data_IF_292315820232
#
_entry.id   IF_292315820232
#
_cell.length_a   1.000
_cell.length_b   1.000
_cell.length_c   1.000
_cell.angle_alpha   90.00
_cell.angle_beta   90.00
_cell.angle_gamma   90.00
#
_symmetry.space_group_name_H-M   'P 1'
#
loop_
_entity.id
_entity.type
_entity.pdbx_description
1 polymer ?
#
# COMPACT_ATOMS: atom_id res chain seq x y z
N UNK A 1 -18.35 35.82 -20.10
CA UNK A 1 -17.40 34.21 -19.81
C UNK A 1 -18.79 33.09 -19.91
N UNK A 2 -18.30 32.05 -21.28
CA UNK A 2 -19.24 31.07 -21.50
C UNK A 2 -18.48 30.03 -20.48
N UNK A 3 -19.03 29.56 -19.29
CA UNK A 3 -18.24 28.73 -18.43
C UNK A 3 -18.94 27.39 -19.47
N UNK A 4 -17.66 26.48 -19.51
CA UNK A 4 -18.18 25.31 -20.22
C UNK A 4 -18.39 24.15 -19.30
N UNK A 5 -19.62 23.85 -18.77
CA UNK A 5 -19.72 22.61 -17.68
C UNK A 5 -20.04 21.48 -18.23
N UNK A 6 -19.16 20.94 -18.02
CA UNK A 6 -19.65 19.42 -18.49
C UNK A 6 -20.63 18.98 -17.83
N UNK A 7 -21.90 18.23 -18.99
CA UNK A 7 -23.01 18.07 -18.37
C UNK A 7 -23.11 16.87 -17.42
N UNK A 8 -23.86 17.04 -16.50
CA UNK A 8 -23.97 15.89 -15.07
C UNK A 8 -24.29 14.01 -15.56
N UNK A 9 -24.75 13.95 -17.16
CA UNK A 9 -25.25 12.90 -18.33
C UNK A 9 -23.50 12.44 -17.73
N UNK A 10 -22.14 13.11 -17.98
CA UNK A 10 -21.32 12.19 -17.61
C UNK A 10 -20.94 11.45 -16.64
N UNK A 11 -21.23 12.25 -15.51
CA UNK A 11 -21.32 11.47 -14.07
C UNK A 11 -22.04 10.70 -13.72
N UNK A 12 -23.06 10.26 -14.21
CA UNK A 12 -23.84 9.26 -13.86
C UNK A 12 -23.61 8.10 -14.83
N UNK A 13 -23.32 8.25 -15.93
CA UNK A 13 -22.85 7.29 -16.92
C UNK A 13 -20.98 6.61 -15.96
N UNK A 14 -20.66 7.70 -15.14
CA UNK A 14 -18.97 6.94 -14.73
C UNK A 14 -19.84 6.48 -13.20
N UNK A 15 -21.10 6.55 -12.88
CA UNK A 15 -21.55 6.69 -11.42
C UNK A 15 -21.89 4.89 -11.68
N UNK A 16 -22.60 4.54 -13.20
CA UNK A 16 -23.19 3.28 -13.44
C UNK A 16 -22.29 2.56 -14.09
N UNK A 17 -20.91 2.94 -14.26
CA UNK A 17 -19.93 2.12 -14.82
C UNK A 17 -19.23 1.45 -13.10
N UNK A 18 -19.20 2.55 -12.46
CA UNK A 18 -18.50 2.17 -10.94
C UNK A 18 -19.26 1.23 -10.72
N UNK A 19 -21.05 0.95 -10.60
CA UNK A 19 -21.27 0.21 -9.91
C UNK A 19 -21.51 -0.92 -10.22
N UNK A 20 -21.08 -1.26 -11.64
CA UNK A 20 -20.97 -2.30 -12.52
C UNK A 20 -19.89 -3.10 -12.12
N UNK A 21 -18.67 -2.38 -11.88
CA UNK A 21 -17.33 -2.82 -11.80
C UNK A 21 -17.33 -3.20 -10.03
N UNK A 22 -18.11 -2.13 -9.15
CA UNK A 22 -18.66 -2.71 -7.65
C UNK A 22 -18.85 -4.68 -7.44
N UNK A 23 -20.46 -4.59 -7.99
CA UNK A 23 -21.35 -5.85 -8.39
C UNK A 23 -20.19 -7.05 -8.99
N UNK A 24 -19.45 -6.76 -9.80
CA UNK A 24 -18.13 -7.92 -10.32
C UNK A 24 -17.29 -7.80 -9.21
N UNK A 25 -17.13 -6.58 -7.69
CA UNK A 25 -15.75 -7.00 -7.68
C UNK A 25 -16.25 -8.22 -6.17
N UNK A 26 -17.77 -7.61 -6.30
CA UNK A 26 -18.98 -8.52 -4.89
C UNK A 26 -18.94 -10.16 -5.32
N UNK A 27 -18.69 -9.91 -6.97
CA UNK A 27 -19.25 -11.33 -6.94
C UNK A 27 -18.06 -12.06 -7.20
N UNK A 28 -16.90 -11.94 -7.86
CA UNK A 28 -16.10 -12.42 -7.79
C UNK A 28 -15.03 -12.70 -6.38
N UNK A 29 -15.75 -12.12 -5.10
CA UNK A 29 -15.19 -12.13 -4.37
C UNK A 29 -15.71 -13.39 -3.61
N UNK A 30 -17.08 -14.03 -4.38
CA UNK A 30 -17.85 -15.43 -3.50
C UNK A 30 -17.36 -16.73 -4.17
N UNK A 31 -16.45 -16.26 -5.31
CA UNK A 31 -15.97 -17.22 -6.06
C UNK A 31 -14.48 -17.85 -5.21
N UNK A 32 -14.29 -18.55 -5.27
CA UNK A 32 -12.75 -19.33 -4.80
C UNK A 32 -11.94 -19.56 -5.76
N UNK A 33 -11.16 -18.79 -6.16
CA UNK A 33 -10.30 -18.95 -7.21
C UNK A 33 -8.73 -19.35 -7.01
N UNK A 34 -8.44 -19.63 -5.44
CA UNK A 34 -7.37 -19.66 -4.73
C UNK A 34 -6.68 -18.45 -4.81
N UNK A 35 -5.31 -18.95 -5.72
CA UNK A 35 -3.63 -18.16 -5.25
C UNK A 35 -4.64 -17.08 -6.61
N UNK A 36 -5.49 -17.03 -7.51
CA UNK A 36 -5.91 -15.90 -8.23
C UNK A 36 -6.73 -15.18 -7.98
N UNK A 37 -7.05 -15.04 -7.07
CA UNK A 37 -8.09 -14.14 -6.24
C UNK A 37 -7.59 -12.63 -6.04
N UNK A 38 -5.85 -12.20 -5.76
CA UNK A 38 -6.06 -11.30 -5.16
C UNK A 38 -5.27 -10.54 -6.94
N UNK A 39 -4.85 -11.47 -7.50
CA UNK A 39 -4.78 -11.03 -8.96
C UNK A 39 -5.95 -10.38 -9.74
N UNK A 40 -6.97 -11.12 -10.05
CA UNK A 40 -8.45 -10.69 -10.25
C UNK A 40 -9.03 -9.37 -9.49
N UNK A 41 -9.18 -9.61 -7.73
CA UNK A 41 -9.25 -8.11 -7.29
C UNK A 41 -8.48 -6.89 -7.55
N UNK A 42 -7.31 -7.05 -8.00
CA UNK A 42 -6.76 -5.86 -8.05
C UNK A 42 -6.66 -5.93 -9.41
N UNK A 43 -7.17 -6.13 -10.53
CA UNK A 43 -7.29 -5.97 -12.05
C UNK A 43 -8.96 -5.17 -11.60
N UNK A 44 -9.47 -5.45 -10.96
CA UNK A 44 -10.69 -4.78 -11.08
C UNK A 44 -10.91 -3.20 -10.13
N UNK A 45 -9.76 -3.37 -9.23
CA UNK A 45 -9.41 -2.61 -8.22
C UNK A 45 -9.00 -1.08 -9.27
N UNK A 46 -7.69 -1.48 -10.17
CA UNK A 46 -7.23 -0.78 -10.86
C UNK A 46 -8.61 -0.10 -12.15
N UNK A 47 -8.98 -0.73 -12.35
CA UNK A 47 -9.83 -0.58 -13.17
C UNK A 47 -10.85 0.44 -13.36
N UNK A 48 -11.58 0.39 -11.71
CA UNK A 48 -12.21 1.11 -10.82
C UNK A 48 -11.48 2.57 -10.64
N UNK A 49 -10.40 2.61 -9.94
CA UNK A 49 -9.25 3.72 -10.06
C UNK A 49 -9.22 4.49 -11.31
N UNK A 50 -9.23 3.66 -12.90
CA UNK A 50 -9.09 4.78 -13.96
C UNK A 50 -9.86 5.34 -13.76
N UNK A 51 -10.95 4.46 -14.08
CA UNK A 51 -12.55 5.36 -14.15
C UNK A 51 -12.73 6.70 -13.56
N UNK A 52 -12.25 6.21 -11.94
CA UNK A 52 -12.61 7.51 -10.94
C UNK A 52 -11.64 8.76 -11.48
N UNK A 53 -10.62 8.54 -11.64
CA UNK A 53 -9.72 9.93 -12.38
C UNK A 53 -9.82 10.43 -13.49
N UNK A 54 -10.07 9.57 -14.65
CA UNK A 54 -10.65 9.99 -15.70
C UNK A 54 -12.20 11.22 -15.34
N UNK A 55 -13.24 10.53 -15.15
CA UNK A 55 -14.35 11.15 -15.42
C UNK A 55 -14.31 11.96 -13.63
N UNK A 56 -14.92 11.44 -12.44
CA UNK A 56 -15.02 12.36 -11.44
C UNK A 56 -13.59 13.32 -11.31
N UNK A 57 -12.27 13.04 -11.60
CA UNK A 57 -11.58 13.88 -11.01
C UNK A 57 -11.20 14.98 -12.60
N UNK A 58 -12.31 14.53 -13.18
CA UNK A 58 -12.39 15.65 -14.36
C UNK A 58 -11.23 15.31 -15.30
N UNK A 59 -9.64 14.59 -14.93
CA UNK A 59 -8.84 14.54 -16.06
C UNK A 59 -8.54 14.75 -17.45
N UNK A 60 -9.77 13.97 -17.62
CA UNK A 60 -9.87 13.70 -19.42
C UNK A 60 -10.39 15.54 -20.01
N UNK A 61 -10.60 16.10 -18.99
CA UNK A 61 -11.88 17.33 -19.93
C UNK A 61 -10.42 18.70 -19.24
N UNK A 62 -9.66 18.31 -18.19
CA UNK A 62 -9.03 19.50 -17.71
C UNK A 62 -7.40 19.95 -19.05
N UNK A 63 -6.79 20.53 -18.55
CA UNK A 63 -5.67 21.16 -19.59
C UNK A 63 -4.47 20.30 -18.99
N UNK A 64 -3.70 20.14 -19.84
CA UNK A 64 -2.27 19.65 -20.34
C UNK A 64 -1.96 19.64 -18.25
N UNK A 65 -1.63 20.84 -18.02
CA UNK A 65 -0.92 20.67 -16.60
C UNK A 65 -1.54 20.20 -15.98
N UNK A 66 -3.36 19.64 -15.44
CA UNK A 66 -3.44 18.57 -14.82
C UNK A 66 -2.48 17.23 -15.30
N UNK A 67 -2.57 16.66 -16.31
CA UNK A 67 -2.01 15.84 -16.60
C UNK A 67 -0.64 15.55 -16.28
N UNK A 68 0.31 16.20 -16.37
CA UNK A 68 1.39 15.82 -15.81
C UNK A 68 1.45 16.23 -14.26
N UNK A 69 0.62 16.80 -13.73
CA UNK A 69 0.67 16.21 -12.06
C UNK A 69 0.20 14.72 -12.04
N UNK A 70 -0.73 14.57 -13.05
CA UNK A 70 -1.44 13.05 -12.59
C UNK A 70 -0.53 12.09 -12.95
N UNK A 71 0.15 12.51 -14.12
CA UNK A 71 1.54 11.56 -14.67
C UNK A 71 2.33 12.05 -13.33
N UNK A 72 3.11 12.59 -13.07
CA UNK A 72 4.22 12.44 -11.87
C UNK A 72 4.01 12.11 -10.54
N UNK A 73 2.25 12.08 -10.28
CA UNK A 73 1.56 11.52 -8.92
C UNK A 73 2.29 9.92 -9.11
N UNK A 74 1.41 9.65 -10.16
CA UNK A 74 1.69 8.10 -10.38
C UNK A 74 3.43 7.60 -10.66
N UNK A 75 3.91 8.75 -11.11
CA UNK A 75 5.80 8.34 -10.81
C UNK A 75 6.08 8.58 -9.80
N UNK A 76 5.72 9.33 -8.81
CA UNK A 76 6.48 9.62 -7.86
C UNK A 76 5.89 8.70 -7.17
N UNK A 77 4.63 7.88 -7.18
CA UNK A 77 4.38 6.62 -5.95
C UNK A 77 5.06 5.37 -6.59
N UNK A 78 5.49 5.28 -7.83
CA UNK A 78 6.54 4.53 -8.46
C UNK A 78 7.42 4.45 -7.64
N UNK A 79 8.03 5.33 -7.44
CA UNK A 79 9.15 5.08 -7.04
C UNK A 79 9.62 5.42 -5.46
N UNK A 80 7.64 5.79 -4.40
CA UNK A 80 7.56 5.13 -3.69
C UNK A 80 7.51 3.77 -2.99
N UNK A 81 6.63 3.13 -3.51
CA UNK A 81 6.59 1.37 -3.81
C UNK A 81 7.54 1.39 -4.08
N UNK A 82 8.79 1.50 -4.82
CA UNK A 82 9.69 0.42 -5.44
C UNK A 82 10.83 0.86 -4.46
N UNK A 83 11.17 1.65 -4.01
CA UNK A 83 11.91 2.33 -2.54
C UNK A 83 11.46 1.23 -1.15
N UNK A 84 9.98 1.64 -0.82
CA UNK A 84 9.24 0.73 -0.06
C UNK A 84 9.36 -0.44 0.48
N UNK A 85 9.42 -1.65 -0.49
CA UNK A 85 8.75 -2.81 -0.17
C UNK A 85 10.43 -3.37 -0.18
N UNK A 86 11.37 -3.22 -0.85
CA UNK A 86 12.86 -3.35 -0.67
C UNK A 86 13.02 -2.97 1.04
N UNK A 87 12.56 -1.87 1.31
CA UNK A 87 13.03 -1.58 2.61
C UNK A 87 12.43 -2.42 3.49
N UNK A 88 11.20 -2.49 3.34
CA UNK A 88 10.34 -3.02 4.12
C UNK A 88 10.54 -4.62 4.40
N UNK A 89 10.66 -5.54 3.45
CA UNK A 89 11.10 -7.11 3.28
C UNK A 89 12.90 -6.79 3.78
N UNK A 90 13.51 -5.70 3.46
CA UNK A 90 14.98 -6.39 4.22
C UNK A 90 14.88 -5.96 5.79
N UNK A 91 13.98 -5.59 6.14
CA UNK A 91 13.79 -5.50 7.66
C UNK A 91 13.59 -6.51 8.50
N UNK A 92 14.74 -7.22 8.80
CA UNK A 92 15.26 -8.03 9.84
C UNK A 92 14.74 -7.44 10.93
N UNK A 93 13.30 -8.22 11.46
CA UNK A 93 12.97 -7.86 12.64
C UNK A 93 13.37 -8.29 13.95
N UNK A 94 14.90 -8.32 13.91
CA UNK A 94 15.56 -9.15 15.14
C UNK A 94 16.14 -8.46 16.57
N UNK A 95 15.44 -7.00 16.65
CA UNK A 95 15.76 -6.58 18.14
C UNK A 95 14.53 -6.12 18.98
N UNK A 96 12.96 -7.11 18.59
CA UNK A 96 12.20 -6.91 19.26
C UNK A 96 11.72 -7.91 20.86
N UNK A 97 13.11 -8.50 20.82
CA UNK A 97 13.23 -9.19 21.84
C UNK A 97 13.87 -9.14 22.96
N UNK A 98 14.12 -8.32 23.64
CA UNK A 98 15.17 -7.84 24.47
C UNK A 98 14.83 -6.58 25.47
N UNK A 99 14.54 -6.73 26.73
CA UNK A 99 14.06 -6.04 27.65
C UNK A 99 15.14 -6.12 28.36
N UNK A 100 15.72 -7.64 28.48
CA UNK A 100 16.52 -7.96 29.47
C UNK A 100 17.64 -8.79 29.27
N UNK A 101 18.19 -8.79 28.36
CA UNK A 101 19.36 -9.36 27.61
C UNK A 101 20.64 -8.81 28.05
N UNK A 102 20.59 -6.85 28.28
CA UNK A 102 21.85 -6.60 28.15
C UNK A 102 22.61 -6.82 29.63
N UNK A 103 22.22 -7.62 30.17
CA UNK A 103 22.65 -8.14 32.07
C UNK A 103 23.46 -9.84 31.93
N UNK A 104 23.55 -10.41 30.69
CA UNK A 104 24.35 -11.65 30.69
C UNK A 104 25.52 -11.25 30.38
N UNK A 105 25.60 -10.63 29.43
CA UNK A 105 27.16 -10.84 28.71
C UNK A 105 28.31 -9.86 29.34
N UNK A 106 27.81 -9.19 30.11
CA UNK A 106 29.21 -9.01 31.27
C UNK A 106 29.81 -8.91 32.74
N UNK A 107 29.56 -10.16 33.19
CA UNK A 107 30.26 -10.70 34.64
C UNK A 107 31.68 -10.44 33.94
N UNK A 108 33.01 -10.10 34.79
CA UNK A 108 33.89 -10.15 34.31
C UNK A 108 34.01 -11.10 35.59
N UNK A 109 35.20 -12.23 34.44
CA UNK A 109 35.72 -13.11 34.87
C UNK A 109 37.17 -13.44 35.77
N UNK A 110 36.64 -12.61 37.18
CA UNK A 110 37.31 -12.40 38.23
C UNK A 110 36.57 -12.58 39.70
N UNK A 111 35.96 -14.01 39.94
CA UNK A 111 35.60 -14.51 41.62
C UNK A 111 37.28 -14.55 41.97
N UNK A 112 37.72 -13.91 43.18
CA UNK A 112 39.03 -14.29 43.51
C UNK A 112 37.88 -15.46 44.65
N UNK A 113 38.78 -16.91 44.40
CA UNK A 113 38.22 -18.41 45.03
C UNK A 113 38.01 -17.95 46.97
N UNK A 114 37.21 -18.06 47.01
CA UNK A 114 36.77 -17.82 48.26
C UNK A 114 37.40 -19.20 49.42
N UNK A 115 38.34 -18.67 50.15
CA UNK A 115 39.11 -20.30 50.69
C UNK A 115 37.95 -21.10 51.80
N UNK A 116 37.44 -22.20 51.21
CA UNK A 116 36.90 -23.54 51.60
C UNK A 116 37.31 -23.72 52.88
N UNK A 117 36.62 -23.61 53.89
CA UNK A 117 36.59 -23.86 55.48
C UNK A 117 37.24 -25.40 55.69
N UNK A 118 38.31 -25.76 55.76
CA UNK A 118 38.48 -26.89 56.12
C UNK A 118 38.23 -27.88 57.42
N UNK A 119 37.70 -28.55 57.72
CA UNK A 119 37.81 -29.18 59.05
C UNK A 119 38.76 -29.25 60.02
#
# INVERSE_FOLDING_TARGET
MSHYVVPPSVYVKAAIALAVLMALTIFAAFIDMGSMNPVVAMTISVAKAVVIVLFFMNVKYSSRLTWVFVGGGFFWLIILFGMLMPDYVSRDWQHQGQPWAVTQQQAPAHTPEAPAPQP
#
